data_IF_007029643861
#
_entry.id   IF_007029643861
#
_cell.length_a   1.000
_cell.length_b   1.000
_cell.length_c   1.000
_cell.angle_alpha   90.00
_cell.angle_beta   90.00
_cell.angle_gamma   90.00
#
_symmetry.space_group_name_H-M   'P 1'
#
loop_
_entity.id
_entity.type
_entity.pdbx_description
1 polymer ?
#
# COMPACT_ATOMS: atom_id res chain seq x y z
N UNK A 1 7.22 -15.57 5.19
CA UNK A 1 6.43 -14.86 5.98
C UNK A 1 7.26 -13.90 7.12
N UNK A 2 7.04 -13.04 6.99
CA UNK A 2 7.66 -12.12 8.34
C UNK A 2 6.95 -11.55 9.33
N UNK A 3 7.66 -11.15 10.30
CA UNK A 3 6.92 -10.47 11.94
C UNK A 3 7.03 -8.89 11.63
N UNK A 4 5.28 -8.18 11.55
CA UNK A 4 5.12 -7.11 11.89
C UNK A 4 6.20 -6.70 13.03
N UNK A 5 7.01 -6.08 13.58
CA UNK A 5 8.12 -5.11 13.57
C UNK A 5 7.28 -4.34 15.60
N UNK A 6 5.98 -3.95 14.50
CA UNK A 6 4.96 -3.63 16.13
C UNK A 6 4.08 -4.38 16.71
N UNK A 7 3.31 -5.23 15.80
CA UNK A 7 1.86 -5.95 16.24
C UNK A 7 2.56 -7.38 16.08
N UNK A 8 3.79 -7.90 16.08
CA UNK A 8 4.32 -9.21 16.61
C UNK A 8 3.85 -9.97 15.51
N UNK A 9 2.62 -9.95 14.74
CA UNK A 9 1.61 -10.90 14.01
C UNK A 9 2.70 -11.25 12.44
N UNK A 10 2.46 -12.59 11.98
CA UNK A 10 2.87 -13.29 11.15
C UNK A 10 2.41 -12.26 10.05
N UNK A 11 3.01 -12.30 8.82
CA UNK A 11 2.26 -11.19 7.34
C UNK A 11 2.91 -11.78 6.16
N UNK A 12 2.08 -12.28 5.34
CA UNK A 12 2.83 -12.24 4.46
C UNK A 12 2.66 -11.21 2.88
N UNK A 13 2.58 -10.10 3.25
CA UNK A 13 2.24 -9.15 2.10
C UNK A 13 2.06 -7.95 2.99
N UNK A 14 2.14 -6.15 2.55
CA UNK A 14 2.36 -5.08 2.72
C UNK A 14 0.71 -4.89 1.94
N UNK A 15 0.48 -3.87 2.83
CA UNK A 15 -0.65 -2.89 2.45
C UNK A 15 0.21 -1.84 1.77
N UNK A 16 0.09 -1.49 0.43
CA UNK A 16 0.89 -0.01 -0.28
C UNK A 16 0.00 1.05 -0.35
N UNK A 17 -0.32 2.30 0.35
CA UNK A 17 -1.01 3.30 0.15
C UNK A 17 0.06 4.74 -0.78
N UNK A 18 -0.40 4.96 -1.80
CA UNK A 18 -0.06 5.80 -2.99
C UNK A 18 -1.29 7.12 -2.21
N UNK A 19 0.01 8.29 -2.03
CA UNK A 19 -0.65 9.49 -1.37
C UNK A 19 -0.25 10.58 -2.69
N UNK A 20 -1.55 12.06 -2.92
CA UNK A 20 -1.25 12.32 -3.76
C UNK A 20 -1.56 12.14 -5.72
N UNK A 21 -2.67 10.99 -5.71
CA UNK A 21 -2.53 10.05 -6.73
C UNK A 21 -3.66 11.26 -7.25
N UNK A 22 -3.79 11.03 -8.53
CA UNK A 22 -5.55 11.26 -9.31
C UNK A 22 -5.90 10.04 -9.58
N UNK A 23 -7.73 9.92 -8.90
CA UNK A 23 -8.54 8.23 -9.17
C UNK A 23 -9.17 9.18 -9.95
N UNK A 24 -9.39 8.65 -11.51
CA UNK A 24 -9.92 8.88 -12.21
C UNK A 24 -11.31 7.80 -12.53
N UNK A 25 -12.51 8.15 -12.59
CA UNK A 25 -13.48 7.47 -12.57
C UNK A 25 -14.69 7.94 -13.89
N UNK A 26 -15.37 7.12 -14.54
CA UNK A 26 -16.08 7.61 -15.26
C UNK A 26 -17.42 7.89 -14.70
N UNK A 27 -18.37 9.06 -14.77
CA UNK A 27 -19.83 9.57 -13.93
C UNK A 27 -20.72 9.15 -15.26
N UNK A 28 -21.18 8.31 -15.32
CA UNK A 28 -22.80 7.90 -15.88
C UNK A 28 -23.94 8.90 -16.30
N UNK A 29 -24.01 9.52 -14.56
CA UNK A 29 -25.07 10.29 -14.57
C UNK A 29 -25.61 9.23 -13.09
N UNK A 30 -25.51 8.33 -12.56
CA UNK A 30 -26.03 7.19 -11.49
C UNK A 30 -24.73 6.68 -10.64
N UNK A 31 -23.67 6.34 -11.65
CA UNK A 31 -23.22 5.40 -11.17
C UNK A 31 -21.17 6.26 -11.30
N UNK A 32 -20.00 5.48 -10.66
CA UNK A 32 -18.62 5.57 -10.98
C UNK A 32 -18.23 4.55 -11.70
N UNK A 33 -17.55 4.21 -12.66
CA UNK A 33 -16.79 3.44 -12.84
C UNK A 33 -15.02 3.42 -12.60
N UNK A 34 -14.37 2.92 -12.23
CA UNK A 34 -13.25 3.00 -11.92
C UNK A 34 -12.50 2.80 -13.37
N UNK A 35 -11.52 4.18 -13.31
CA UNK A 35 -11.04 3.74 -14.72
C UNK A 35 -9.09 3.47 -14.79
N UNK A 36 -8.67 4.64 -13.90
CA UNK A 36 -7.21 4.59 -13.34
C UNK A 36 -7.10 5.08 -12.13
N UNK A 37 -5.64 5.00 -11.42
CA UNK A 37 -4.85 5.55 -10.78
C UNK A 37 -3.46 6.37 -10.98
N UNK A 38 -3.56 7.34 -11.57
CA UNK A 38 -2.21 8.33 -11.91
C UNK A 38 -1.91 8.86 -11.16
N UNK A 39 -0.30 9.42 -10.94
CA UNK A 39 0.69 10.04 -10.35
C UNK A 39 1.05 9.44 -8.96
N UNK A 40 0.96 10.37 -8.22
CA UNK A 40 1.22 9.85 -6.68
C UNK A 40 2.82 10.34 -6.61
N UNK A 41 2.99 10.81 -5.33
CA UNK A 41 4.14 11.52 -4.83
C UNK A 41 4.94 10.64 -4.02
N UNK A 42 3.94 9.77 -3.24
CA UNK A 42 4.62 9.55 -1.61
C UNK A 42 3.87 7.58 -2.03
N UNK A 43 4.68 6.92 -1.42
CA UNK A 43 4.14 5.32 -1.22
C UNK A 43 4.47 5.31 -0.07
N UNK A 44 3.23 4.72 0.74
CA UNK A 44 3.55 3.91 2.37
C UNK A 44 3.38 2.22 2.23
N UNK A 45 4.09 1.69 2.43
CA UNK A 45 4.06 0.27 2.66
C UNK A 45 3.54 -0.46 4.33
N UNK A 46 2.48 -0.40 4.50
CA UNK A 46 2.49 -0.84 5.88
C UNK A 46 1.78 -1.75 6.22
N UNK A 47 1.73 -2.23 7.43
CA UNK A 47 1.25 -3.52 7.95
C UNK A 47 -0.15 -3.91 7.63
N UNK A 48 -0.77 -4.98 7.20
CA UNK A 48 -1.96 -5.45 6.90
C UNK A 48 -2.48 -5.26 7.97
N UNK A 49 -2.14 -5.97 9.28
CA UNK A 49 -2.98 -6.00 10.51
C UNK A 49 -2.95 -4.62 11.47
N UNK A 50 -2.31 -4.11 11.27
CA UNK A 50 -2.34 -3.15 12.69
C UNK A 50 -2.02 -1.54 11.82
N UNK A 51 -2.01 -1.97 9.94
CA UNK A 51 -1.39 -0.15 9.95
C UNK A 51 -0.32 0.45 10.42
N UNK A 52 0.80 -0.35 10.83
CA UNK A 52 2.00 0.75 11.09
C UNK A 52 2.91 0.77 9.78
N UNK A 53 3.18 1.82 9.45
CA UNK A 53 4.13 2.24 8.42
C UNK A 53 5.63 0.79 8.81
N UNK A 54 5.92 0.18 7.53
CA UNK A 54 7.18 -0.52 7.42
C UNK A 54 7.80 0.31 6.50
N UNK A 55 7.88 1.38 5.42
CA UNK A 55 9.06 1.68 5.03
C UNK A 55 8.28 2.41 3.59
N UNK A 56 8.74 3.80 3.27
CA UNK A 56 8.21 4.26 2.06
C UNK A 56 9.08 3.80 0.69
N UNK A 57 9.74 2.98 1.05
CA UNK A 57 10.71 2.52 -0.38
C UNK A 57 10.32 1.38 -0.72
N UNK A 58 10.02 1.19 -2.14
CA UNK A 58 9.57 -0.43 -2.97
C UNK A 58 10.39 -1.58 -2.49
N UNK A 59 11.59 -1.17 -2.64
CA UNK A 59 12.87 -2.19 -2.81
C UNK A 59 13.18 -2.11 -0.77
N UNK A 60 13.18 -1.41 0.14
CA UNK A 60 12.96 -1.73 1.64
C UNK A 60 12.14 -2.83 1.76
N UNK A 61 10.44 -2.51 1.01
CA UNK A 61 9.62 -3.36 1.39
C UNK A 61 9.26 -4.37 1.06
N UNK A 62 10.08 -5.15 -0.65
CA UNK A 62 10.55 -6.03 -1.46
C UNK A 62 11.89 -6.82 -0.39
N UNK A 63 12.21 -6.29 0.02
CA UNK A 63 13.72 -7.06 0.70
C UNK A 63 13.13 -7.45 2.61
N UNK A 64 12.55 -6.57 3.09
CA UNK A 64 11.42 -6.87 4.07
C UNK A 64 10.63 -8.37 3.99
N UNK A 65 9.55 -8.18 2.80
CA UNK A 65 8.72 -9.58 2.73
C UNK A 65 9.69 -10.56 2.46
N UNK A 66 10.81 -10.73 1.96
CA UNK A 66 12.09 -11.61 1.78
C UNK A 66 12.72 -12.14 2.93
N UNK A 67 12.21 -11.57 3.85
CA UNK A 67 13.32 -11.95 5.03
C UNK A 67 15.07 -11.05 5.19
N UNK A 68 14.68 -10.15 4.72
CA UNK A 68 15.96 -9.76 5.15
C UNK A 68 17.25 -9.96 4.45
#
# INVERSE_FOLDING_TARGET
>A
MVRCPKCGKEIGFLKNYVHSCMVEYIFDGENYEFVDCVGGSLEEFCCPECGYKITEDEQQAKKFLKGG
#
